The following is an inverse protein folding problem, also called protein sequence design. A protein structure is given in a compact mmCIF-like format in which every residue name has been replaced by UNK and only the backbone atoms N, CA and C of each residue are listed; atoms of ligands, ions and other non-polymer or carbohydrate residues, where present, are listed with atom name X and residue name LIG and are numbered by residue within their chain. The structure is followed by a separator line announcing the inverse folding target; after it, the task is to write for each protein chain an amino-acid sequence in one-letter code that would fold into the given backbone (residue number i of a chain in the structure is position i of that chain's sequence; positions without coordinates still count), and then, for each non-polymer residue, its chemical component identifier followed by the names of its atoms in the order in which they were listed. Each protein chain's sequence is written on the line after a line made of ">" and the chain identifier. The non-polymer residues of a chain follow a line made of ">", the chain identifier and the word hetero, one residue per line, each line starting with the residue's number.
data_IF_317997426068
#
_entry.id   IF_317997426068
#
_cell.length_a   1.000
_cell.length_b   1.000
_cell.length_c   1.000
_cell.angle_alpha   90.00
_cell.angle_beta   90.00
_cell.angle_gamma   90.00
#
_symmetry.space_group_name_H-M   'P 1'
#
loop_
_entity.id
_entity.type
_entity.pdbx_description
1 polymer ?
#
# COMPACT_ATOMS: atom_id res chain seq x y z
N UNK A 1 -9.71 4.88 3.82
CA UNK A 1 -10.24 6.66 2.64
C UNK A 1 -11.54 6.71 2.89
N UNK A 2 -12.00 7.65 3.04
CA UNK A 2 -13.14 8.01 3.62
C UNK A 2 -14.10 8.84 2.21
N UNK A 3 -13.54 8.86 1.11
CA UNK A 3 -13.96 9.02 -0.27
C UNK A 3 -15.09 8.19 -0.61
N UNK A 4 -16.00 9.08 -1.34
CA UNK A 4 -17.05 7.51 -1.86
C UNK A 4 -16.68 6.81 -3.34
N UNK A 5 -16.13 7.51 -3.73
CA UNK A 5 -15.50 7.05 -5.03
C UNK A 5 -14.85 5.49 -4.76
N UNK A 6 -14.17 5.55 -3.89
CA UNK A 6 -13.27 4.24 -3.09
C UNK A 6 -14.04 3.01 -2.54
N UNK A 7 -15.32 3.34 -2.21
CA UNK A 7 -16.31 2.72 -1.74
C UNK A 7 -16.92 1.92 -3.13
N UNK A 8 -17.22 2.92 -3.87
CA UNK A 8 -17.68 2.79 -5.21
C UNK A 8 -17.09 1.11 -5.73
N UNK A 9 -15.83 1.57 -6.36
CA UNK A 9 -14.37 0.19 -6.69
C UNK A 9 -14.71 -1.11 -5.62
N UNK A 10 -15.24 -1.13 -4.81
CA UNK A 10 -15.69 -2.33 -3.73
C UNK A 10 -17.25 -3.12 -3.95
N UNK A 11 -17.57 -1.84 -4.69
CA UNK A 11 -19.65 -2.50 -4.56
C UNK A 11 -19.68 -4.18 -4.96
N UNK A 12 -18.60 -4.57 -5.98
CA UNK A 12 -19.03 -5.96 -6.59
C UNK A 12 -18.04 -6.52 -6.17
N UNK A 13 -17.81 -6.37 -4.75
CA UNK A 13 -16.39 -7.58 -4.02
C UNK A 13 -17.36 -8.12 -3.24
N UNK A 14 -17.85 -9.99 -3.76
CA UNK A 14 -18.55 -10.55 -2.73
C UNK A 14 -17.86 -11.72 -2.40
N UNK A 15 -16.34 -11.61 -1.64
CA UNK A 15 -15.64 -12.21 -1.27
C UNK A 15 -16.20 -12.55 0.27
N UNK A 16 -16.20 -14.06 1.19
CA UNK A 16 -16.12 -13.93 2.17
C UNK A 16 -15.18 -14.06 2.81
N UNK A 17 -14.42 -14.55 2.09
CA UNK A 17 -12.70 -14.89 2.41
C UNK A 17 -11.64 -13.52 2.34
N UNK A 18 -12.34 -12.65 2.58
CA UNK A 18 -11.22 -11.12 2.37
C UNK A 18 -11.70 -10.33 3.91
N UNK A 19 -10.38 -10.40 4.23
CA UNK A 19 -10.07 -9.89 5.78
C UNK A 19 -10.28 -8.26 4.75
N UNK A 20 -10.65 -7.32 6.08
CA UNK A 20 -10.23 -5.86 5.97
C UNK A 20 -9.50 -5.50 6.97
N UNK A 21 -8.32 -5.00 6.93
CA UNK A 21 -7.77 -4.28 7.97
C UNK A 21 -7.85 -2.57 7.31
N UNK A 22 -8.35 -2.02 8.79
CA UNK A 22 -8.33 -0.40 8.15
C UNK A 22 -7.95 0.59 9.59
N UNK A 23 -8.13 1.55 9.48
CA UNK A 23 -8.37 3.02 10.38
C UNK A 23 -9.67 2.96 10.41
N UNK A 24 -9.63 3.97 11.57
CA UNK A 24 -11.00 4.49 12.36
C UNK A 24 -11.48 5.54 11.30
N UNK A 25 -10.84 6.09 10.05
CA UNK A 25 -11.53 7.39 9.88
C UNK A 25 -11.68 6.49 8.09
N UNK A 26 -11.78 5.25 7.72
CA UNK A 26 -12.19 4.55 6.62
C UNK A 26 -13.99 4.94 6.27
N UNK A 27 -14.53 5.15 5.42
CA UNK A 27 -15.84 5.53 5.37
C UNK A 27 -17.14 4.34 5.85
N UNK A 28 -17.20 4.31 6.58
CA UNK A 28 -18.05 3.67 7.57
C UNK A 28 -19.22 2.33 6.54
N UNK A 29 -19.70 2.87 5.36
CA UNK A 29 -19.94 1.76 4.43
C UNK A 29 -18.58 0.59 4.04
N UNK A 30 -18.27 0.88 3.68
CA UNK A 30 -17.02 -0.02 3.39
C UNK A 30 -16.57 -1.42 4.51
N UNK A 31 -16.45 -0.79 5.75
CA UNK A 31 -16.62 -2.53 6.75
C UNK A 31 -17.93 -2.86 6.59
N UNK A 32 -19.04 -2.57 6.75
CA UNK A 32 -20.20 -3.24 6.35
C UNK A 32 -20.21 -4.48 5.40
N UNK A 33 -18.94 -4.62 4.50
CA UNK A 33 -19.07 -5.50 3.42
C UNK A 33 -18.30 -6.66 3.70
N UNK A 34 -17.41 -6.13 4.87
CA UNK A 34 -16.96 -7.44 5.10
C UNK A 34 -16.70 -8.06 6.10
N UNK A 35 -17.21 -9.92 6.26
CA UNK A 35 -17.31 -10.39 7.73
C UNK A 35 -16.52 -10.22 9.03
N UNK A 36 -15.41 -10.21 8.59
CA UNK A 36 -13.99 -10.02 9.22
C UNK A 36 -13.12 -8.46 9.16
N UNK A 37 -13.05 -8.19 10.21
CA UNK A 37 -12.71 -6.47 10.05
C UNK A 37 -11.29 -6.67 11.19
N UNK A 38 -10.08 -5.79 10.74
CA UNK A 38 -9.38 -5.42 11.72
C UNK A 38 -9.01 -4.24 11.74
N UNK A 39 -8.49 -3.27 13.33
CA UNK A 39 -8.38 -2.17 13.08
C UNK A 39 -7.55 -1.38 13.44
N UNK A 40 -6.38 -0.83 12.61
CA UNK A 40 -5.41 -0.47 13.59
C UNK A 40 -5.20 1.30 13.68
N UNK A 41 -4.45 1.89 14.39
CA UNK A 41 -4.25 3.19 14.83
C UNK A 41 -2.66 3.57 13.88
N UNK A 42 -2.88 4.95 13.67
CA UNK A 42 -1.72 5.80 13.33
C UNK A 42 -1.29 6.89 13.95
N UNK A 43 -1.69 7.43 14.69
CA UNK A 43 -1.98 7.82 15.36
C UNK A 43 -2.34 9.71 15.27
N UNK A 44 -3.45 9.31 14.65
CA UNK A 44 -4.61 10.67 13.85
C UNK A 44 -4.77 11.21 15.00
N UNK A 45 -5.20 12.73 15.08
CA UNK A 45 -6.02 13.06 16.42
C UNK A 45 -7.50 12.47 16.99
N UNK A 46 -8.01 11.30 15.91
CA UNK A 46 -9.37 10.38 15.98
C UNK A 46 -8.86 9.40 17.12
N UNK A 47 -7.42 8.98 16.72
CA UNK A 47 -7.36 7.69 17.38
C UNK A 47 -6.92 8.18 19.12
N UNK A 48 -6.64 9.23 19.19
CA UNK A 48 -6.01 9.86 20.86
C UNK A 48 -7.48 10.06 21.51
N UNK A 49 -8.22 10.70 20.55
CA UNK A 49 -9.56 10.92 20.89
C UNK A 49 -10.44 9.85 21.79
N UNK A 50 -10.48 8.50 20.80
CA UNK A 50 -11.10 7.46 21.45
C UNK A 50 -10.32 6.62 21.98
N UNK A 51 -8.83 6.74 22.30
CA UNK A 51 -8.54 5.92 23.67
C UNK A 51 -9.04 6.93 24.90
N UNK A 52 -9.63 7.76 24.68
CA UNK A 52 -9.88 8.42 25.85
C UNK A 52 -11.44 8.30 26.51
N UNK A 53 -11.74 7.58 25.04
CA UNK A 53 -13.67 6.73 25.57
C UNK A 53 -13.18 4.90 25.93
N UNK A 54 -12.09 4.66 26.30
CA UNK A 54 -11.36 3.17 25.96
C UNK A 54 -11.59 2.55 24.79
N UNK A 55 -11.38 2.79 24.09
CA UNK A 55 -11.20 2.62 22.65
C UNK A 55 -9.60 2.32 22.46
N UNK A 56 -8.97 0.98 22.50
CA UNK A 56 -7.89 0.92 21.53
C UNK A 56 -7.28 0.40 20.71
N UNK A 57 -7.08 0.67 19.91
CA UNK A 57 -6.08 -0.44 18.32
C UNK A 57 -4.86 -0.16 18.58
N UNK A 58 -4.18 -1.45 18.26
CA UNK A 58 -2.76 -1.45 17.89
C UNK A 58 -2.24 -0.68 17.07
N UNK A 59 -1.34 0.10 17.69
CA UNK A 59 -0.36 1.16 17.03
C UNK A 59 0.78 0.76 15.54
N UNK A 60 0.26 0.99 14.30
CA UNK A 60 0.92 0.85 13.27
C UNK A 60 1.78 1.85 12.97
N UNK A 61 2.89 1.56 12.48
CA UNK A 61 3.96 2.64 11.79
C UNK A 61 3.51 3.42 10.36
N UNK A 62 3.23 3.81 9.82
CA UNK A 62 3.24 4.81 8.85
C UNK A 62 3.98 5.81 8.72
N UNK A 63 4.28 6.11 7.29
CA UNK A 63 5.20 6.91 6.43
C UNK A 63 4.30 8.17 5.70
N UNK A 64 3.31 7.80 6.00
CA UNK A 64 2.25 8.50 5.17
C UNK A 64 1.14 7.96 4.26
N UNK A 65 1.17 6.79 3.63
CA UNK A 65 0.79 6.33 3.04
C UNK A 65 -0.07 4.88 2.84
N UNK A 66 -0.82 4.51 2.24
CA UNK A 66 -1.63 3.21 2.81
C UNK A 66 -0.62 2.36 2.54
N UNK A 67 0.31 2.19 1.58
CA UNK A 67 1.20 1.44 0.98
C UNK A 67 2.74 0.97 2.24
N UNK A 68 2.85 2.92 3.02
CA UNK A 68 3.82 2.18 3.83
C UNK A 68 3.04 1.70 5.32
N UNK A 69 1.60 2.06 5.14
CA UNK A 69 1.03 1.11 6.96
C UNK A 69 1.04 -0.03 6.27
N UNK A 70 0.55 -1.15 5.45
CA UNK A 70 0.18 -1.68 4.48
C UNK A 70 1.60 -2.75 5.07
N UNK A 71 3.01 -2.40 3.94
CA UNK A 71 4.60 -2.61 4.57
C UNK A 71 4.34 -2.73 6.21
N UNK A 72 4.32 -2.35 6.80
CA UNK A 72 4.81 -2.35 8.23
C UNK A 72 3.43 -3.48 9.07
N UNK A 73 1.88 -3.47 8.60
CA UNK A 73 0.88 -4.55 8.65
C UNK A 73 1.58 -6.02 8.76
N UNK A 74 1.99 -6.27 7.38
CA UNK A 74 2.73 -7.19 7.01
C UNK A 74 4.23 -8.12 7.28
N UNK A 75 4.98 -7.00 8.04
CA UNK A 75 6.14 -7.18 8.66
C UNK A 75 5.61 -7.43 9.64
N UNK A 76 4.58 -7.24 10.62
CA UNK A 76 4.48 -7.52 12.34
C UNK A 76 3.90 -8.75 12.07
N UNK A 77 3.24 -9.31 10.81
CA UNK A 77 2.65 -10.70 11.04
C UNK A 77 3.89 -11.62 10.24
N UNK A 78 5.23 -11.24 10.09
CA UNK A 78 6.20 -11.95 9.88
C UNK A 78 6.17 -12.53 8.50
N UNK A 79 5.29 -11.66 7.07
CA UNK A 79 5.44 -12.14 6.29
C UNK A 79 7.02 -12.32 5.56
N UNK A 80 7.54 -13.09 5.01
CA UNK A 80 8.83 -13.08 4.48
C UNK A 80 8.97 -14.14 3.32
N UNK A 81 9.27 -13.64 2.08
CA UNK A 81 9.49 -12.54 1.66
C UNK A 81 8.54 -11.55 1.41
N UNK A 82 8.73 -10.62 1.39
CA UNK A 82 8.17 -9.02 0.89
C UNK A 82 8.16 -8.46 0.14
N UNK A 83 7.40 -8.80 -1.14
CA UNK A 83 7.33 -8.60 -2.49
C UNK A 83 6.41 -6.94 -3.14
N UNK A 84 6.92 -6.47 -3.38
CA UNK A 84 6.85 -5.06 -4.26
C UNK A 84 6.52 -5.32 -5.41
N UNK A 85 5.18 -4.55 -5.99
CA UNK A 85 4.28 -5.13 -7.27
C UNK A 85 4.10 -3.97 -7.40
N UNK A 86 4.53 -2.39 -8.43
CA UNK A 86 3.49 -1.30 -8.88
C UNK A 86 3.55 -0.32 -7.58
N UNK A 87 4.35 -0.71 -7.12
CA UNK A 87 5.31 0.47 -6.26
C UNK A 87 6.67 1.52 -6.89
N UNK A 88 6.45 1.72 -7.51
CA UNK A 88 7.30 2.87 -8.96
C UNK A 88 7.62 4.13 -7.80
N UNK A 89 6.84 4.71 -7.16
CA UNK A 89 7.51 6.04 -6.46
C UNK A 89 8.02 7.43 -7.42
N UNK A 90 7.62 6.54 -8.93
CA UNK A 90 7.99 8.20 -10.01
C UNK A 90 6.69 7.89 -10.70
N UNK A 91 6.67 8.88 -11.65
CA UNK A 91 5.92 9.29 -13.17
C UNK A 91 6.30 8.38 -14.15
N UNK A 92 6.60 6.89 -14.14
CA UNK A 92 7.04 6.71 -15.25
C UNK A 92 5.98 6.80 -16.28
N UNK A 93 6.48 6.96 -17.21
CA UNK A 93 5.95 7.44 -18.26
C UNK A 93 4.84 8.68 -18.39
N UNK A 94 4.92 9.71 -17.19
CA UNK A 94 3.66 10.73 -16.90
C UNK A 94 2.86 10.20 -16.14
N UNK A 95 2.63 8.94 -15.87
CA UNK A 95 1.38 8.33 -15.38
C UNK A 95 1.54 8.53 -14.04
N UNK A 96 0.59 9.37 -13.40
CA UNK A 96 0.42 9.31 -11.94
C UNK A 96 -0.62 8.00 -11.21
N UNK A 97 -1.26 7.45 -11.72
CA UNK A 97 -1.69 6.23 -11.44
C UNK A 97 -2.12 5.15 -12.68
N UNK A 98 -2.37 4.09 -12.38
CA UNK A 98 -2.81 3.04 -13.71
C UNK A 98 -3.97 3.31 -14.15
N UNK A 99 -3.85 3.36 -15.71
CA UNK A 99 -4.94 3.39 -16.58
C UNK A 99 -6.59 3.17 -16.21
N UNK A 100 -6.59 2.20 -15.15
CA UNK A 100 -7.60 2.17 -14.79
C UNK A 100 -8.66 3.07 -13.79
N UNK A 101 -7.65 3.82 -12.93
CA UNK A 101 -8.13 4.73 -11.70
C UNK A 101 -8.81 5.82 -12.17
N UNK A 102 -9.72 5.87 -11.33
CA UNK A 102 -10.87 7.35 -11.79
C UNK A 102 -9.67 8.53 -12.04
N UNK A 103 -8.75 8.72 -11.30
CA UNK A 103 -8.00 9.90 -11.55
C UNK A 103 -7.32 10.11 -12.91
N UNK A 104 -6.80 9.05 -13.63
CA UNK A 104 -6.50 8.21 -14.87
C UNK A 104 -7.55 8.96 -15.81
N UNK A 105 -8.69 8.68 -15.36
CA UNK A 105 -9.95 8.18 -16.41
C UNK A 105 -10.72 9.79 -16.14
N UNK A 106 -10.75 10.69 -15.48
CA UNK A 106 -11.17 11.69 -15.16
C UNK A 106 -10.04 12.85 -16.13
N UNK A 107 -8.68 12.83 -16.26
CA UNK A 107 -7.55 13.22 -17.13
C UNK A 107 -8.23 13.29 -17.96
N UNK A 108 -8.44 11.77 -19.11
CA UNK A 108 -8.35 11.56 -20.05
C UNK A 108 -9.81 12.17 -20.92
N UNK A 109 -10.91 12.42 -19.76
CA UNK A 109 -12.03 12.87 -20.17
C UNK A 109 -11.96 14.19 -20.90
N UNK A 110 -10.56 15.26 -19.91
CA UNK A 110 -10.42 16.30 -20.35
C UNK A 110 -9.27 17.06 -21.28
N UNK A 111 -9.06 15.77 -21.80
CA UNK A 111 -8.20 15.71 -23.06
C UNK A 111 -8.65 16.96 -24.30
N UNK A 112 -8.45 17.26 -24.82
CA UNK A 112 -9.25 18.37 -26.18
C UNK A 112 -7.59 18.50 -26.95
N UNK A 113 -8.18 18.99 -27.96
CA UNK A 113 -7.37 19.36 -29.33
C UNK A 113 -5.91 20.62 -28.79
N UNK A 114 -6.37 21.74 -27.49
CA UNK A 114 -5.34 22.65 -27.05
C UNK A 114 -5.16 22.01 -25.52
N UNK A 115 -5.45 20.48 -25.02
CA UNK A 115 -5.15 20.55 -23.88
C UNK A 115 -4.77 18.84 -23.97
N UNK A 116 -2.78 18.51 -23.94
CA UNK A 116 -2.49 17.53 -24.53
C UNK A 116 -2.35 16.72 -22.53
N UNK A 117 -2.07 15.15 -22.84
CA UNK A 117 -1.82 14.53 -21.44
C UNK A 117 -0.24 15.08 -20.67
N UNK A 118 0.40 15.70 -21.63
CA UNK A 118 1.53 16.55 -20.95
C UNK A 118 1.50 17.84 -20.28
N UNK A 119 0.56 18.61 -20.97
CA UNK A 119 0.19 20.10 -20.36
C UNK A 119 -0.59 19.61 -18.98
N UNK A 120 -1.31 18.70 -19.11
CA UNK A 120 -2.38 18.38 -18.15
C UNK A 120 -1.58 17.83 -16.57
N UNK A 121 -0.90 16.75 -16.96
CA UNK A 121 0.35 16.56 -15.91
C UNK A 121 1.53 17.27 -15.60
N UNK A 122 2.11 18.21 -16.07
CA UNK A 122 3.00 19.45 -15.87
C UNK A 122 2.09 20.51 -15.10
N UNK A 123 0.46 21.02 -15.54
CA UNK A 123 -0.12 21.82 -14.39
C UNK A 123 -0.19 20.81 -13.07
N UNK A 124 -0.65 19.78 -13.25
CA UNK A 124 -1.49 19.17 -12.06
C UNK A 124 -0.18 19.26 -11.08
N UNK A 125 1.29 18.81 -11.54
CA UNK A 125 2.07 18.09 -11.10
C UNK A 125 3.65 18.80 -10.96
N UNK A 126 3.29 20.53 -10.25
CA UNK A 126 3.89 21.59 -10.06
C UNK A 126 5.19 20.69 -8.55
N UNK A 127 6.28 21.61 -9.20
CA UNK A 127 7.73 21.38 -8.27
C UNK A 127 7.72 19.46 -8.23
N UNK A 128 7.93 19.64 -9.37
CA UNK A 128 8.95 18.06 -9.87
C UNK A 128 9.86 17.97 -9.92
N UNK A 129 10.76 16.32 -9.76
CA UNK A 129 12.11 16.37 -8.72
C UNK A 129 11.89 15.19 -10.13
N UNK A 130 13.60 15.30 -10.22
CA UNK A 130 14.52 14.47 -11.32
C UNK A 130 15.23 13.54 -10.23
N UNK A 131 15.00 12.36 -10.03
CA UNK A 131 15.31 11.01 -9.91
C UNK A 131 16.08 10.23 -10.84
N UNK A 132 16.52 8.79 -10.48
CA UNK A 132 17.49 7.99 -11.16
C UNK A 132 16.53 6.71 -11.26
N UNK A 133 16.11 5.77 -12.07
CA UNK A 133 15.11 4.80 -11.50
C UNK A 133 15.98 3.23 -11.56
N UNK A 134 15.26 2.54 -11.39
CA UNK A 134 15.98 1.31 -11.13
C UNK A 134 17.04 0.45 -12.18
N UNK A 135 17.28 1.16 -13.44
CA UNK A 135 17.86 0.96 -14.60
C UNK A 135 18.68 2.27 -14.66
N UNK A 136 18.95 3.13 -13.92
CA UNK A 136 19.67 3.83 -14.46
C UNK A 136 19.30 5.32 -14.95
N UNK A 137 17.83 5.30 -15.47
CA UNK A 137 17.12 6.34 -16.49
C UNK A 137 16.72 7.35 -15.53
N UNK A 138 16.51 8.86 -16.27
CA UNK A 138 16.30 9.60 -15.27
C UNK A 138 14.64 9.55 -15.42
N UNK A 139 13.79 9.80 -14.12
CA UNK A 139 12.36 9.82 -14.14
C UNK A 139 12.12 10.78 -13.76
N UNK A 140 10.61 11.28 -13.42
CA UNK A 140 9.95 12.27 -12.82
C UNK A 140 9.39 11.64 -11.50
N UNK A 141 9.37 12.27 -10.58
CA UNK A 141 8.87 12.04 -9.10
C UNK A 141 8.30 13.38 -8.65
N UNK A 142 7.41 12.85 -7.20
CA UNK A 142 7.24 14.21 -6.34
C UNK A 142 7.99 14.41 -5.33
N UNK A 143 8.23 15.38 -4.35
CA UNK A 143 8.63 15.40 -3.41
C UNK A 143 7.90 14.09 -1.65
N UNK A 144 6.75 13.88 -2.05
CA UNK A 144 6.03 13.05 -1.30
C UNK A 144 6.32 11.33 -1.65
N UNK A 145 6.26 11.46 -2.93
CA UNK A 145 6.80 10.00 -3.22
C UNK A 145 7.69 9.98 -2.85
N UNK A 146 9.34 10.50 -3.32
CA UNK A 146 10.35 10.86 -2.76
C UNK A 146 10.68 10.56 -1.28
N UNK A 147 9.70 11.06 -0.20
CA UNK A 147 9.80 10.81 1.09
C UNK A 147 9.44 9.69 1.44
N UNK A 148 8.38 9.13 0.52
CA UNK A 148 7.72 7.81 1.02
C UNK A 148 8.99 6.53 0.82
N UNK A 149 9.60 6.62 -0.42
CA UNK A 149 10.96 6.24 -1.23
C UNK A 149 11.98 5.71 0.12
N UNK A 150 12.23 7.06 0.29
CA UNK A 150 13.11 7.27 1.59
C UNK A 150 12.80 6.54 3.10
N UNK A 151 11.28 6.52 3.36
CA UNK A 151 10.72 5.53 4.42
C UNK A 151 10.98 4.53 4.36
N UNK A 152 10.95 3.81 2.78
CA UNK A 152 10.65 2.30 2.68
C UNK A 152 12.44 1.82 3.13
N UNK A 153 12.78 2.76 2.08
CA UNK A 153 14.82 2.45 1.91
C UNK A 153 15.19 2.26 3.68
N UNK A 154 15.09 3.15 4.26
CA UNK A 154 15.07 3.21 5.95
C UNK A 154 14.69 2.33 6.57
N UNK A 155 13.37 1.77 6.56
CA UNK A 155 12.53 0.55 6.77
C UNK A 155 13.37 -0.91 6.37
N UNK A 156 13.98 -0.74 5.67
CA UNK A 156 14.46 -2.24 5.09
C UNK A 156 15.61 -2.33 5.72
N UNK A 157 16.56 -1.45 6.38
CA UNK A 157 17.49 -1.19 7.27
C UNK A 157 17.17 -1.60 8.41
N UNK A 158 16.05 -1.84 8.86
CA UNK A 158 15.62 -2.07 11.00
C UNK A 158 16.04 -3.48 10.82
N UNK A 159 17.08 -3.11 12.04
CA UNK A 159 17.96 -4.71 12.50
C UNK A 159 16.97 -5.49 13.33
N UNK A 160 15.83 -4.90 13.65
CA UNK A 160 14.84 -5.63 14.32
C UNK A 160 14.02 -6.90 13.76
N UNK A 161 14.13 -6.73 11.91
CA UNK A 161 13.37 -7.20 11.19
C UNK A 161 14.68 -8.22 10.39
N UNK A 162 14.01 -9.52 10.48
CA UNK A 162 15.23 -10.31 9.62
C UNK A 162 14.20 -10.90 8.11
N UNK A 163 13.81 -9.86 7.13
CA UNK A 163 12.74 -9.79 6.57
C UNK A 163 13.70 -9.85 5.03
N UNK A 164 13.75 -10.84 4.24
CA UNK A 164 13.94 -10.17 2.39
C UNK A 164 12.52 -9.50 1.50
N UNK A 165 12.99 -8.40 1.55
CA UNK A 165 12.68 -6.96 0.38
C UNK A 165 12.75 -7.28 -0.63
N UNK A 166 11.89 -7.82 -1.62
CA UNK A 166 12.00 -7.65 -3.32
C UNK A 166 11.25 -6.35 -3.89
N UNK A 167 11.99 -5.75 -5.00
CA UNK A 167 11.23 -5.13 -5.63
C UNK A 167 11.28 -5.70 -7.06
N UNK A 168 9.96 -5.98 -7.30
CA UNK A 168 9.72 -6.55 -8.65
C UNK A 168 8.49 -5.96 -9.51
N UNK A 169 8.77 -4.76 -9.28
CA UNK A 169 7.53 -3.71 -9.94
C UNK A 169 8.13 -3.56 -11.33
N UNK A 170 9.32 -3.66 -11.84
CA UNK A 170 9.72 -3.10 -13.19
C UNK A 170 10.02 -1.58 -13.82
N UNK A 171 9.86 -0.93 -12.92
CA UNK A 171 10.06 0.58 -13.26
C UNK A 171 10.18 1.03 -11.21
N UNK A 172 10.62 2.62 -11.49
CA UNK A 172 10.61 3.48 -10.19
C UNK A 172 11.54 3.44 -9.70
N UNK A 173 11.72 4.16 -8.77
CA UNK A 173 12.53 4.58 -8.08
C UNK A 173 12.97 4.04 -6.52
N UNK A 174 12.41 2.88 -6.12
CA UNK A 174 12.56 2.25 -4.98
C UNK A 174 13.38 1.08 -5.57
N UNK A 175 15.10 1.60 -4.60
CA UNK A 175 16.06 0.70 -5.36
C UNK A 175 17.06 0.32 -4.40
N UNK A 176 17.07 0.90 -3.01
CA UNK A 176 18.26 0.93 -2.14
C UNK A 176 18.11 -0.30 -0.95
N UNK A 177 18.64 -0.81 -0.66
CA UNK A 177 17.99 -1.86 0.49
C UNK A 177 17.28 -3.05 0.28
N UNK A 178 17.17 -3.44 -1.23
CA UNK A 178 15.59 -3.79 -1.58
C UNK A 178 16.63 -4.93 -2.72
N UNK A 179 16.39 -6.22 -3.13
CA UNK A 179 16.74 -6.88 -4.52
C UNK A 179 15.29 -6.24 -5.40
N UNK A 180 16.27 -6.42 -6.52
CA UNK A 180 15.43 -6.03 -8.01
C UNK A 180 15.88 -7.46 -8.32
N UNK A 181 14.16 -7.73 -8.64
CA UNK A 181 14.03 -9.16 -9.06
C UNK A 181 12.70 -8.75 -10.49
N UNK A 182 12.77 -9.66 -11.43
CA UNK A 182 11.54 -9.79 -12.77
C UNK A 182 10.89 -10.34 -12.17
N UNK A 183 9.71 -9.76 -12.59
CA UNK A 183 7.89 -10.98 -11.49
C UNK A 183 8.02 -11.77 -12.26
N UNK A 184 8.53 -12.53 -13.59
CA UNK A 184 8.53 -13.51 -13.95
C UNK A 184 9.13 -14.46 -13.06
N UNK A 185 10.39 -14.44 -12.74
CA UNK A 185 10.92 -14.94 -11.69
C UNK A 185 11.17 -15.08 -10.65
N UNK A 186 10.12 -13.59 -9.48
CA UNK A 186 9.65 -14.16 -8.68
C UNK A 186 8.54 -15.26 -8.62
N UNK A 187 7.79 -14.94 -9.50
CA UNK A 187 6.75 -16.08 -9.17
C UNK A 187 6.87 -17.28 -9.71
N UNK A 188 7.73 -17.81 -10.51
CA UNK A 188 8.41 -19.25 -10.82
C UNK A 188 9.44 -19.28 -9.45
N UNK A 189 10.05 -19.08 -8.87
CA UNK A 189 11.41 -19.24 -7.96
C UNK A 189 10.36 -19.18 -6.22
N UNK A 190 9.71 -18.38 -5.80
CA UNK A 190 8.84 -17.75 -4.89
C UNK A 190 7.79 -17.74 -4.77
N UNK A 191 6.55 -17.51 -5.42
CA UNK A 191 5.14 -17.53 -5.48
C UNK A 191 4.93 -19.27 -5.77
N UNK A 192 5.80 -20.33 -6.09
CA UNK A 192 5.53 -21.51 -7.00
C UNK A 192 4.92 -22.65 -5.78
N UNK A 193 4.70 -22.20 -4.78
CA UNK A 193 3.90 -23.27 -3.61
C UNK A 193 2.57 -22.31 -3.31
N UNK A 194 1.92 -23.91 -3.17
CA UNK A 194 0.67 -23.40 -2.91
C UNK A 194 0.18 -23.35 -0.97
N UNK A 195 0.19 -22.51 -0.74
CA UNK A 195 -0.17 -21.82 0.93
C UNK A 195 -1.77 -22.00 1.07
N UNK A 196 -1.59 -22.32 2.31
CA UNK A 196 -3.36 -23.09 2.47
C UNK A 196 -3.61 -21.91 3.39
N UNK A 197 -4.37 -20.85 3.25
CA UNK A 197 -4.73 -19.78 4.47
C UNK A 197 -5.65 -19.95 5.47
N UNK A 198 -6.39 -21.10 5.53
CA UNK A 198 -7.65 -21.24 6.47
C UNK A 198 -6.57 -21.95 7.33
N UNK A 199 -5.66 -22.92 7.34
CA UNK A 199 -5.06 -23.46 9.02
C UNK A 199 -4.22 -22.02 9.33
N UNK A 200 -3.50 -21.01 8.76
CA UNK A 200 -3.32 -20.33 9.63
C UNK A 200 -3.89 -19.59 10.36
N UNK A 201 -5.14 -18.83 9.83
CA UNK A 201 -6.01 -18.28 10.37
C UNK A 201 -7.42 -18.55 11.36
N UNK A 202 -7.10 -20.17 11.42
CA UNK A 202 -8.22 -21.03 12.23
C UNK A 202 -7.11 -21.02 13.28
N UNK A 203 -5.86 -21.28 13.25
CA UNK A 203 -4.62 -20.89 14.75
C UNK A 203 -4.96 -20.22 15.47
N UNK A 204 -5.00 -18.63 14.52
CA UNK A 204 -5.05 -17.36 15.50
C UNK A 204 -6.06 -17.31 15.97
N UNK A 205 -7.40 -17.58 15.20
CA UNK A 205 -9.23 -17.73 16.04
C UNK A 205 -8.87 -17.94 17.48
N UNK A 206 -7.98 -19.60 17.43
CA UNK A 206 -7.90 -20.32 18.51
C UNK A 206 -7.12 -19.46 19.61
N UNK A 207 -5.97 -18.87 19.35
CA UNK A 207 -4.78 -18.16 20.34
C UNK A 207 -5.68 -17.09 20.81
N UNK A 208 -6.93 -16.06 20.27
CA UNK A 208 -7.18 -14.62 20.49
C UNK A 208 -8.67 -15.21 21.18
N UNK A 209 -9.16 -16.76 21.46
CA UNK A 209 -10.26 -16.99 22.09
C UNK A 209 -9.71 -17.38 23.33
N UNK A 210 -8.41 -17.81 23.16
CA UNK A 210 -7.69 -18.97 24.54
C UNK A 210 -7.28 -17.28 25.51
N UNK A 211 -6.79 -16.42 24.93
CA UNK A 211 -6.42 -15.19 25.68
C UNK A 211 -7.48 -14.07 26.66
N UNK A 212 -8.69 -14.36 25.88
CA UNK A 212 -10.16 -13.45 26.31
C UNK A 212 -10.62 -13.99 27.71
N UNK A 213 -10.05 -15.18 28.49
CA UNK A 213 -10.30 -15.67 29.96
C UNK A 213 -9.02 -15.55 30.68
N UNK A 214 -8.39 -14.41 30.98
CA UNK A 214 -7.69 -14.37 32.37
C UNK A 214 -7.56 -12.36 32.92
#
# INVERSE_FOLDING_TARGET
>A
DSQIENYKLLENIENPNIYLITTLIVNPNIPKKFNTQFYFNTKQPVDSLLEKFGYSANFVKSGGSVATSLFSIVREIYCNPIIFIGQDLSFTNLYTHTKLSNKFLNIYKSLNKFTTFETLFFNENIGQIYETDIFGKRVFTSKSLLDFCRWFELEFTNPGYNCRYINASGAGILKNNIEIIDFEKVCSEICSKKISKHILLENEQKLISDNNFQ
#
